data_IF_985488530967
#
_entry.id   IF_985488530967
#
_cell.length_a   1.000
_cell.length_b   1.000
_cell.length_c   1.000
_cell.angle_alpha   90.00
_cell.angle_beta   90.00
_cell.angle_gamma   90.00
#
_symmetry.space_group_name_H-M   'P 1'
#
loop_
_entity.id
_entity.type
_entity.pdbx_description
1 polymer ?
#
# COMPACT_ATOMS: atom_id res chain seq x y z
N UNK A 1 -3.70 -16.85 -1.31
CA UNK A 1 -4.15 -17.82 -1.15
C UNK A 1 -4.90 -17.62 -0.03
N UNK A 2 -6.83 -17.47 0.38
CA UNK A 2 -7.69 -16.58 0.80
C UNK A 2 -7.69 -17.39 2.79
N UNK A 3 -7.18 -18.77 2.85
CA UNK A 3 -6.88 -19.43 3.77
C UNK A 3 -5.39 -19.45 4.28
N UNK A 4 -4.61 -18.74 3.81
CA UNK A 4 -3.33 -18.95 4.50
C UNK A 4 -3.69 -18.18 5.90
N UNK A 5 -3.74 -17.09 5.81
CA UNK A 5 -4.02 -16.33 7.49
C UNK A 5 -4.71 -17.26 7.73
N UNK A 6 -5.41 -18.05 8.28
CA UNK A 6 -6.13 -18.90 9.44
C UNK A 6 -4.52 -20.08 9.71
N UNK A 7 -4.04 -20.14 8.89
CA UNK A 7 -2.51 -21.49 9.03
C UNK A 7 -1.15 -20.54 9.97
N UNK A 8 -1.19 -19.35 9.67
CA UNK A 8 -0.15 -18.46 9.50
C UNK A 8 -0.48 -17.77 11.19
N UNK A 9 -1.68 -17.87 11.58
CA UNK A 9 -1.72 -17.20 12.49
C UNK A 9 -2.31 -15.61 12.52
N UNK A 10 -2.54 -14.59 13.15
CA UNK A 10 -2.92 -12.89 13.37
C UNK A 10 -1.78 -12.28 13.03
N UNK A 11 -0.12 -12.84 13.08
CA UNK A 11 1.04 -12.04 13.34
C UNK A 11 0.67 -11.31 14.21
N UNK A 12 1.99 -10.01 14.59
CA UNK A 12 2.29 -9.05 15.69
C UNK A 12 0.94 -7.71 15.13
N UNK A 13 0.63 -7.27 16.60
CA UNK A 13 0.16 -6.08 16.09
C UNK A 13 1.03 -4.78 16.84
N UNK A 14 1.28 -4.41 16.30
CA UNK A 14 2.31 -3.26 16.68
C UNK A 14 2.15 -2.07 16.49
N UNK A 15 2.43 -0.49 17.24
CA UNK A 15 2.24 0.67 17.22
C UNK A 15 3.30 0.71 16.21
N UNK A 16 2.89 1.73 14.72
CA UNK A 16 4.01 2.06 13.97
C UNK A 16 5.07 3.26 14.35
N UNK A 17 4.70 4.09 15.27
CA UNK A 17 5.18 4.69 15.95
C UNK A 17 6.26 4.12 17.12
N UNK A 18 6.05 3.29 17.55
CA UNK A 18 6.60 2.50 18.40
C UNK A 18 7.93 1.97 17.88
N UNK A 19 7.48 1.34 16.42
CA UNK A 19 8.26 0.42 15.89
C UNK A 19 9.02 1.22 14.54
N UNK A 20 8.96 2.95 14.52
CA UNK A 20 9.58 3.39 13.64
C UNK A 20 10.72 4.27 14.22
N UNK A 21 10.60 4.60 15.94
CA UNK A 21 11.46 4.99 16.52
C UNK A 21 12.66 3.67 16.88
N UNK A 22 12.02 2.56 17.02
CA UNK A 22 13.01 1.36 17.45
C UNK A 22 13.87 1.09 16.15
N UNK A 23 13.31 1.37 15.10
CA UNK A 23 13.90 1.09 13.38
C UNK A 23 15.32 2.28 13.60
N UNK A 24 14.79 3.63 13.59
CA UNK A 24 15.68 4.74 13.93
C UNK A 24 16.54 4.51 14.76
N UNK A 25 16.41 3.86 16.03
CA UNK A 25 18.01 3.98 17.10
C UNK A 25 18.51 2.77 16.97
N UNK A 26 18.26 0.86 16.21
CA UNK A 26 19.15 0.45 15.10
C UNK A 26 19.34 0.84 13.97
N UNK A 27 19.35 1.37 13.03
CA UNK A 27 19.24 1.67 11.98
C UNK A 27 20.61 3.13 11.34
N UNK A 28 20.07 4.16 12.75
CA UNK A 28 20.19 5.61 12.05
C UNK A 28 19.61 5.84 11.19
N UNK A 29 18.47 5.51 10.57
CA UNK A 29 17.94 6.01 9.47
C UNK A 29 16.56 5.68 9.55
N UNK A 30 15.48 6.21 9.35
CA UNK A 30 14.50 6.33 9.13
C UNK A 30 13.65 5.05 8.47
N UNK A 31 12.41 4.62 9.58
CA UNK A 31 11.87 3.02 8.45
C UNK A 31 11.21 3.27 7.21
N UNK A 32 11.82 2.73 6.29
CA UNK A 32 11.21 2.89 4.70
C UNK A 32 10.21 1.80 4.41
N UNK A 33 9.14 1.83 3.95
CA UNK A 33 7.53 0.91 3.65
C UNK A 33 7.56 1.20 2.09
N UNK A 34 7.73 -0.23 0.94
CA UNK A 34 7.38 -0.22 0.25
C UNK A 34 5.33 -0.50 0.75
N UNK A 35 4.99 0.25 -0.44
CA UNK A 35 3.56 0.05 -0.09
C UNK A 35 2.68 -0.33 -1.39
N UNK A 36 2.19 -1.46 -1.56
CA UNK A 36 1.52 -1.93 -2.46
C UNK A 36 0.33 -1.22 -2.61
N UNK A 37 0.07 -0.26 -3.98
CA UNK A 37 -0.95 0.89 -3.83
C UNK A 37 -2.03 0.47 -4.19
N UNK A 38 -2.28 -1.03 -5.41
CA UNK A 38 -3.32 -0.90 -5.70
C UNK A 38 -4.50 -2.14 -4.99
N UNK A 39 -3.70 -2.18 -4.23
CA UNK A 39 -4.34 -3.17 -2.67
C UNK A 39 -4.75 -1.99 -1.36
N UNK A 40 -3.42 -1.52 -0.71
CA UNK A 40 -3.88 -0.47 -0.36
C UNK A 40 -5.27 0.46 -0.24
N UNK A 41 -4.88 1.18 -1.59
CA UNK A 41 -5.81 1.97 -1.67
C UNK A 41 -7.35 1.96 -1.38
N UNK A 42 -7.61 0.57 -1.43
CA UNK A 42 -9.28 -0.43 -1.23
C UNK A 42 -9.73 -0.20 0.28
N UNK A 43 -8.54 -0.47 1.32
CA UNK A 43 -8.40 -0.94 2.54
C UNK A 43 -8.71 0.52 3.45
N UNK A 44 -8.75 1.86 2.83
CA UNK A 44 -8.64 3.06 3.75
C UNK A 44 -10.22 3.46 3.56
N UNK A 45 -10.84 3.38 2.50
CA UNK A 45 -12.67 3.78 2.50
C UNK A 45 -13.14 2.42 1.87
N UNK A 46 -14.44 2.08 2.64
CA UNK A 46 -15.34 1.43 1.82
C UNK A 46 -15.81 1.54 0.77
N UNK A 47 -16.53 0.84 -0.51
CA UNK A 47 -17.36 1.24 -1.52
C UNK A 47 -18.69 1.96 -0.92
N UNK A 48 -19.39 1.73 -0.20
CA UNK A 48 -20.42 1.98 0.81
C UNK A 48 -20.18 3.36 1.29
N UNK A 49 -19.23 3.93 1.91
CA UNK A 49 -18.77 4.78 2.22
C UNK A 49 -18.81 6.26 1.39
N UNK A 50 -17.70 5.51 0.00
CA UNK A 50 -17.07 6.50 -0.78
C UNK A 50 -18.28 6.82 -2.02
N UNK A 51 -19.70 6.03 -2.10
CA UNK A 51 -20.66 6.40 -2.51
C UNK A 51 -21.76 7.15 -1.90
N UNK A 52 -21.59 7.09 -0.56
CA UNK A 52 -22.21 8.02 0.58
C UNK A 52 -21.25 9.57 0.26
N UNK A 53 -20.16 9.33 0.30
CA UNK A 53 -19.96 10.60 -0.04
C UNK A 53 -19.78 11.55 -1.21
N UNK A 54 -19.81 10.91 -2.35
CA UNK A 54 -19.81 11.47 -3.42
C UNK A 54 -21.65 11.63 -3.70
N UNK A 55 -22.70 10.76 -3.10
CA UNK A 55 -23.93 11.52 -3.47
C UNK A 55 -24.18 12.79 -2.75
N UNK A 56 -23.47 13.10 -1.56
CA UNK A 56 -23.39 14.50 -0.97
C UNK A 56 -22.40 15.41 -1.16
N UNK A 57 -21.08 14.88 -2.53
CA UNK A 57 -20.23 16.04 -2.96
C UNK A 57 -20.13 15.27 -3.71
N UNK A 58 -20.72 15.58 -5.35
CA UNK A 58 -20.64 15.40 -6.47
C UNK A 58 -18.83 15.88 -6.47
N UNK A 59 -18.17 14.99 -7.63
CA UNK A 59 -16.62 15.22 -7.78
C UNK A 59 -15.81 14.92 -7.04
N UNK A 60 -16.36 14.93 -5.58
CA UNK A 60 -14.51 14.60 -4.54
C UNK A 60 -14.05 13.34 -4.92
N UNK A 61 -13.11 13.29 -4.66
CA UNK A 61 -12.10 12.40 -4.08
C UNK A 61 -11.60 11.70 -2.64
N UNK A 62 -13.08 10.71 -2.65
CA UNK A 62 -12.66 10.63 -0.92
C UNK A 62 -11.44 9.56 -0.95
N UNK A 63 -11.36 8.70 -1.70
CA UNK A 63 -10.04 7.83 -1.84
C UNK A 63 -8.74 8.64 -1.67
N UNK A 64 -8.43 9.03 -2.59
CA UNK A 64 -7.20 10.54 -2.81
C UNK A 64 -7.06 10.63 -1.40
N UNK A 65 -8.10 11.54 -0.62
CA UNK A 65 -8.19 12.14 0.31
C UNK A 65 -7.86 11.19 1.75
N UNK A 66 -8.74 10.28 1.69
CA UNK A 66 -8.74 9.10 2.54
C UNK A 66 -6.64 8.51 3.11
N UNK A 67 -5.89 8.71 1.31
CA UNK A 67 -4.98 8.31 1.49
C UNK A 67 -3.58 9.04 1.71
N UNK A 68 -4.11 10.36 1.43
CA UNK A 68 -2.86 11.67 1.74
C UNK A 68 -3.08 11.78 3.62
N UNK A 69 -4.58 11.55 4.14
CA UNK A 69 -4.40 11.33 5.68
C UNK A 69 -3.43 10.70 6.12
N UNK A 70 -3.66 9.72 5.96
CA UNK A 70 -2.65 8.71 6.28
C UNK A 70 -0.87 8.64 6.07
N UNK A 71 -1.04 9.42 4.91
CA UNK A 71 0.60 9.40 4.12
C UNK A 71 0.98 10.69 5.10
N UNK A 72 0.27 12.01 5.29
CA UNK A 72 0.66 13.01 6.27
C UNK A 72 0.55 11.92 7.62
N UNK A 73 0.10 11.25 8.13
CA UNK A 73 0.55 10.27 9.52
C UNK A 73 1.78 9.66 9.86
N UNK A 74 2.09 9.28 8.44
CA UNK A 74 3.16 8.38 8.48
C UNK A 74 4.66 9.38 8.61
N UNK A 75 4.19 10.34 7.82
CA UNK A 75 5.57 11.37 7.25
C UNK A 75 5.74 11.82 8.84
N UNK A 76 4.85 12.58 9.36
CA UNK A 76 4.61 13.25 11.03
C UNK A 76 5.63 12.04 12.03
N UNK A 77 5.90 10.36 11.90
CA UNK A 77 6.69 9.76 12.34
C UNK A 77 7.76 9.37 11.77
N UNK A 78 8.21 10.50 10.38
CA UNK A 78 9.49 9.88 10.05
C UNK A 78 9.76 9.05 8.97
N UNK A 79 8.22 7.92 8.98
CA UNK A 79 8.17 6.92 8.30
C UNK A 79 8.34 6.95 6.58
N UNK A 80 9.35 6.27 6.02
CA UNK A 80 9.33 7.16 4.53
C UNK A 80 8.80 5.76 3.67
N UNK A 81 8.28 6.45 2.66
CA UNK A 81 7.19 5.50 1.81
C UNK A 81 7.59 5.61 0.69
N UNK A 82 7.38 4.38 0.12
CA UNK A 82 7.38 3.77 -1.76
C UNK A 82 6.53 3.76 -2.00
N UNK A 83 5.39 4.29 -2.87
CA UNK A 83 4.24 3.72 -3.59
C UNK A 83 4.98 2.96 -4.77
N UNK A 84 4.35 1.55 -4.69
CA UNK A 84 4.18 0.95 -5.87
C UNK A 84 3.09 0.66 -6.72
N UNK A 85 3.02 1.06 -7.88
CA UNK A 85 1.64 0.86 -8.63
C UNK A 85 2.28 -0.24 -9.37
N UNK A 86 0.86 -1.09 -10.26
CA UNK A 86 1.31 -2.06 -11.45
C UNK A 86 1.69 -1.23 -12.33
N UNK A 87 2.10 -2.41 -12.97
CA UNK A 87 2.60 -2.52 -14.37
C UNK A 87 2.05 -3.19 -15.64
N UNK A 88 2.75 -2.73 -16.47
CA UNK A 88 1.97 -3.13 -18.20
C UNK A 88 2.06 -4.46 -18.21
N UNK A 89 2.47 -5.23 -17.48
CA UNK A 89 2.89 -7.09 -17.51
C UNK A 89 2.45 -7.63 -16.22
N UNK A 90 1.25 -7.08 -15.64
CA UNK A 90 1.05 -7.67 -14.72
C UNK A 90 0.41 -8.97 -14.87
N UNK A 91 0.46 -10.37 -13.97
CA UNK A 91 -0.27 -11.31 -14.16
C UNK A 91 -2.09 -11.11 -14.55
N UNK A 92 -2.80 -11.63 -15.21
CA UNK A 92 -4.32 -11.42 -15.45
C UNK A 92 -4.57 -12.23 -14.00
N UNK A 93 -5.09 -11.79 -13.11
CA UNK A 93 -5.36 -12.56 -11.92
C UNK A 93 -7.14 -12.79 -12.16
N UNK A 94 -7.17 -14.05 -12.09
CA UNK A 94 -8.36 -14.98 -12.79
C UNK A 94 -9.67 -14.16 -11.63
N UNK A 95 -10.49 -13.61 -12.19
CA UNK A 95 -11.91 -13.00 -11.12
C UNK A 95 -12.41 -13.89 -11.05
N UNK A 96 -12.07 -14.61 -9.11
CA UNK A 96 -13.08 -14.65 -8.81
C UNK A 96 -14.35 -14.24 -8.39
N UNK A 97 -15.39 -15.02 -7.92
CA UNK A 97 -16.77 -14.34 -7.89
C UNK A 97 -16.67 -13.72 -6.56
N UNK A 98 -15.78 -13.99 -5.84
CA UNK A 98 -15.62 -13.47 -4.04
C UNK A 98 -14.15 -12.60 -4.01
N UNK A 99 -13.29 -12.62 -5.26
CA UNK A 99 -12.07 -11.66 -5.08
C UNK A 99 -12.53 -10.01 -4.77
N UNK A 100 -12.35 -9.66 -3.73
CA UNK A 100 -12.61 -8.16 -3.14
C UNK A 100 -11.46 -7.01 -4.34
N UNK A 101 -11.10 -7.97 -5.46
CA UNK A 101 -10.77 -6.62 -6.15
C UNK A 101 -11.19 -5.76 -6.82
N UNK A 102 -11.38 -4.75 -6.50
CA UNK A 102 -12.32 -3.32 -6.13
C UNK A 102 -11.86 -2.68 -8.02
N UNK A 103 -12.13 -2.22 -8.57
CA UNK A 103 -12.09 -2.32 -10.13
C UNK A 103 -10.57 -1.34 -10.27
N UNK A 104 -9.93 -0.93 -11.06
CA UNK A 104 -8.76 -0.59 -10.77
C UNK A 104 -9.10 0.86 -11.26
N UNK A 105 -8.53 1.73 -10.42
CA UNK A 105 -8.51 3.34 -10.19
C UNK A 105 -8.42 4.10 -11.86
N UNK A 106 -9.42 4.83 -11.79
CA UNK A 106 -9.19 5.77 -13.17
C UNK A 106 -7.48 6.17 -13.60
N UNK A 107 -7.28 6.15 -14.33
CA UNK A 107 -6.34 6.84 -14.73
C UNK A 107 -6.13 8.48 -14.40
N UNK A 108 -6.98 9.34 -14.35
CA UNK A 108 -7.37 10.62 -13.84
C UNK A 108 -7.32 10.28 -12.18
N UNK A 109 -7.34 9.59 -11.31
CA UNK A 109 -7.09 9.22 -9.85
C UNK A 109 -6.15 8.74 -9.88
N UNK A 110 -4.96 7.87 -10.70
CA UNK A 110 -3.93 7.52 -10.09
C UNK A 110 -3.07 9.00 -10.82
N UNK A 111 -3.22 9.76 -11.77
CA UNK A 111 -2.54 11.39 -11.72
C UNK A 111 -2.60 11.94 -11.26
N UNK A 112 -4.22 12.28 -10.17
CA UNK A 112 -4.39 12.90 -9.04
C UNK A 112 -3.21 13.03 -8.16
N UNK A 113 -3.06 11.48 -7.97
CA UNK A 113 -2.56 10.81 -6.31
C UNK A 113 -0.91 10.96 -6.46
N UNK A 114 -0.86 10.87 -8.05
CA UNK A 114 0.95 10.82 -8.15
C UNK A 114 1.03 12.61 -7.87
N UNK A 115 0.58 13.74 -8.81
CA UNK A 115 1.04 15.04 -8.57
C UNK A 115 0.94 15.32 -7.11
N UNK A 116 0.01 14.60 -6.37
CA UNK A 116 -0.06 15.44 -4.59
C UNK A 116 0.67 14.74 -4.25
N UNK A 117 1.84 13.41 -4.77
CA UNK A 117 2.79 13.15 -4.17
C UNK A 117 4.49 14.15 -4.29
N UNK A 118 4.08 14.23 -5.75
CA UNK A 118 4.71 14.75 -6.15
C UNK A 118 5.18 16.34 -5.23
N UNK A 119 4.34 16.55 -4.74
CA UNK A 119 4.14 18.15 -4.36
C UNK A 119 4.66 17.56 -2.80
N UNK A 120 4.46 16.53 -2.27
CA UNK A 120 4.31 16.36 -0.61
C UNK A 120 5.24 15.67 -0.78
N UNK A 121 6.59 15.41 -1.85
CA UNK A 121 8.05 14.73 -1.68
C UNK A 121 8.01 13.47 -1.79
N UNK A 122 6.94 12.51 -1.82
CA UNK A 122 6.79 11.29 -1.61
C UNK A 122 7.12 10.38 -2.95
N UNK A 123 7.95 9.23 -2.77
CA UNK A 123 8.69 8.84 -3.91
C UNK A 123 7.53 7.65 -4.59
N UNK A 124 7.32 7.42 -5.90
CA UNK A 124 6.28 6.43 -6.44
C UNK A 124 7.45 5.36 -7.62
N UNK A 125 6.79 4.49 -7.23
CA UNK A 125 7.24 3.32 -8.79
C UNK A 125 6.20 2.82 -9.48
N UNK A 126 6.13 2.91 -10.92
CA UNK A 126 5.51 2.05 -11.69
C UNK A 126 6.42 0.72 -11.76
N UNK A 127 5.91 -0.66 -11.62
CA UNK A 127 6.82 -1.91 -11.53
C UNK A 127 6.30 -2.45 -12.85
N UNK A 128 7.61 -3.07 -13.38
CA UNK A 128 7.36 -3.88 -14.14
C UNK A 128 6.05 -4.85 -14.38
N UNK A 129 5.57 -5.70 -13.66
CA UNK A 129 4.31 -6.32 -13.55
C UNK A 129 3.48 -6.10 -12.52
N UNK A 130 3.26 -7.23 -11.59
CA UNK A 130 2.19 -6.52 -10.45
C UNK A 130 3.32 -6.10 -8.97
N UNK A 131 2.28 -5.03 -8.68
CA UNK A 131 2.79 -4.24 -7.71
C UNK A 131 3.26 -4.83 -6.62
N UNK A 132 2.91 -5.86 -5.68
CA UNK A 132 3.07 -6.81 -4.61
C UNK A 132 4.61 -7.41 -4.99
N UNK A 133 4.87 -7.93 -6.06
CA UNK A 133 6.00 -8.60 -6.45
C UNK A 133 7.47 -7.27 -6.76
N UNK A 134 6.99 -6.27 -7.04
CA UNK A 134 8.42 -5.57 -7.23
C UNK A 134 8.78 -4.69 -5.54
N UNK A 135 7.37 -4.66 -4.39
CA UNK A 135 7.74 -4.38 -3.47
C UNK A 135 8.15 -5.11 -2.44
N UNK A 136 8.39 -7.07 -2.57
CA UNK A 136 8.79 -7.57 -2.37
C UNK A 136 10.12 -7.81 -3.12
N UNK A 137 10.71 -7.52 -4.38
CA UNK A 137 12.12 -7.21 -5.08
C UNK A 137 12.78 -6.23 -3.94
N UNK A 138 12.26 -4.82 -3.95
CA UNK A 138 12.72 -4.05 -3.27
C UNK A 138 13.38 -3.91 -1.97
N UNK A 139 12.25 -4.45 -0.98
CA UNK A 139 12.80 -4.92 0.26
C UNK A 139 13.95 -5.95 0.07
N UNK A 140 14.11 -7.07 -0.96
CA UNK A 140 15.31 -7.84 -0.70
C UNK A 140 16.21 -7.55 -1.41
N UNK A 141 16.65 -5.96 -2.02
CA UNK A 141 17.40 -5.56 -2.55
C UNK A 141 18.03 -4.41 -1.46
N UNK A 142 17.42 -3.98 -0.50
CA UNK A 142 17.48 -3.26 0.59
C UNK A 142 17.19 -1.69 0.29
N UNK A 143 16.15 -1.70 -0.77
CA UNK A 143 15.97 0.08 -1.06
C UNK A 143 15.01 0.17 0.04
N UNK A 144 13.66 -1.19 0.81
CA UNK A 144 12.98 -1.09 1.80
C UNK A 144 12.98 -1.78 2.83
N UNK A 145 12.78 -1.29 3.74
CA UNK A 145 12.81 -2.30 5.23
C UNK A 145 11.88 -3.36 5.14
N UNK A 146 10.37 -3.05 4.91
CA UNK A 146 9.38 -3.64 4.70
C UNK A 146 8.17 -3.39 3.56
N UNK A 147 7.16 -4.00 3.31
CA UNK A 147 6.28 -4.20 2.05
C UNK A 147 4.78 -3.66 3.27
N UNK A 148 3.77 -3.43 2.69
CA UNK A 148 2.74 -2.93 3.24
C UNK A 148 1.92 -3.37 1.93
N UNK A 149 1.03 -4.48 2.09
CA UNK A 149 -0.06 -5.37 1.19
C UNK A 149 -0.67 -6.52 2.28
N UNK A 150 -1.60 -6.71 1.45
CA UNK A 150 -2.74 -7.88 1.88
C UNK A 150 -2.59 -9.20 0.97
N UNK A 151 -1.68 -8.93 0.13
CA UNK A 151 -1.68 -10.18 -0.91
C UNK A 151 -0.75 -11.20 -0.10
N UNK A 152 -1.38 -12.10 0.18
CA UNK A 152 -0.69 -13.62 1.00
C UNK A 152 0.50 -13.83 -0.22
N UNK A 153 0.83 -13.46 -1.63
CA UNK A 153 1.41 -13.59 -2.37
C UNK A 153 3.40 -13.15 -2.18
N UNK A 154 2.97 -11.83 -1.37
CA UNK A 154 4.41 -11.01 -0.73
C UNK A 154 5.16 -12.52 -0.05
N UNK A 155 4.70 -13.23 0.67
CA UNK A 155 5.29 -14.04 1.69
C UNK A 155 5.82 -15.20 0.37
N UNK A 156 5.03 -15.75 -0.75
CA UNK A 156 6.11 -16.62 -1.73
C UNK A 156 6.32 -16.16 -2.84
N UNK A 157 6.78 -14.96 -2.58
CA UNK A 157 8.11 -13.83 -3.55
C UNK A 157 8.78 -13.73 -2.15
N UNK A 158 9.03 -14.13 -1.03
CA UNK A 158 10.22 -14.03 -0.62
C UNK A 158 10.09 -12.85 0.15
N UNK A 159 9.23 -12.09 1.04
CA UNK A 159 9.01 -11.26 1.85
C UNK A 159 9.79 -11.22 3.48
N UNK A 160 10.32 -10.35 3.87
CA UNK A 160 10.79 -11.14 4.99
C UNK A 160 10.02 -10.15 5.90
N UNK A 161 9.14 -9.10 5.74
CA UNK A 161 8.73 -8.14 6.64
C UNK A 161 7.02 -7.62 5.99
N UNK A 162 6.46 -8.05 6.47
CA UNK A 162 4.98 -7.79 5.41
C UNK A 162 3.60 -7.69 6.63
N UNK A 163 3.56 -5.88 6.34
CA UNK A 163 2.76 -5.05 7.29
C UNK A 163 1.27 -5.03 6.77
N UNK A 164 0.07 -5.51 7.60
CA UNK A 164 -0.88 -5.66 6.86
C UNK A 164 -2.39 -4.21 7.70
N UNK A 165 -3.40 -4.41 6.98
CA UNK A 165 -4.43 -2.93 7.86
C UNK A 165 -5.09 -3.74 9.15
#
# INVERSE_FOLDING_TARGET
IFSLWNHLGAGETRPIAEWAAEHFERAGRPLRIAVDEPLWRYQNLSEAKEAEIKRTSPGSHPREKRIIERVVDLLKLNVQLLFVFDGPHKARKIRRANSGYVGQPSNEAIRLLTNIFDYMGVPYHNAPGDAEAECVRLEQLGVVDAVWSDDSDCLMFGCSTLVRF
#
